data_IF_704186648602
#
_entry.id   IF_704186648602
#
_cell.length_a   1.000
_cell.length_b   1.000
_cell.length_c   1.000
_cell.angle_alpha   90.00
_cell.angle_beta   90.00
_cell.angle_gamma   90.00
#
_symmetry.space_group_name_H-M   'P 1'
#
loop_
_entity.id
_entity.type
_entity.pdbx_description
1 polymer ?
#
# COMPACT_ATOMS: atom_id res chain seq x y z
N UNK A 1 29.96 22.87 18.39
CA UNK A 1 29.02 22.09 18.64
C UNK A 1 28.59 21.12 17.42
N UNK A 2 28.48 19.68 18.76
CA UNK A 2 27.20 18.60 17.85
C UNK A 2 26.00 19.30 17.74
N UNK A 3 25.37 18.75 16.76
CA UNK A 3 24.14 19.35 16.30
C UNK A 3 23.31 18.19 16.85
N UNK A 4 22.50 18.47 18.01
CA UNK A 4 21.37 17.65 18.39
C UNK A 4 20.75 16.89 17.33
N UNK A 5 21.13 15.89 17.08
CA UNK A 5 19.56 14.84 15.85
C UNK A 5 18.72 14.81 16.50
N UNK A 6 17.47 15.59 16.60
CA UNK A 6 16.08 15.41 17.01
C UNK A 6 16.06 13.69 16.24
N UNK A 7 15.49 13.00 17.22
CA UNK A 7 15.25 11.52 16.61
C UNK A 7 14.04 10.97 15.67
N UNK A 8 13.89 12.43 14.83
CA UNK A 8 13.03 12.54 13.40
C UNK A 8 13.49 12.29 12.44
N UNK A 9 15.04 11.45 12.37
CA UNK A 9 15.65 11.65 11.37
C UNK A 9 15.31 9.92 10.75
N UNK A 10 15.14 8.92 11.65
CA UNK A 10 14.45 7.72 11.21
C UNK A 10 13.16 7.40 10.16
N UNK A 11 13.37 7.82 9.05
CA UNK A 11 12.44 8.14 8.03
C UNK A 11 11.66 6.97 8.20
N UNK A 12 11.75 5.83 8.12
CA UNK A 12 10.60 4.81 8.47
C UNK A 12 11.71 3.46 9.20
N UNK A 13 10.87 2.89 10.83
CA UNK A 13 11.98 2.45 11.21
C UNK A 13 11.95 0.73 10.67
N UNK A 14 10.85 0.06 10.15
CA UNK A 14 11.15 -0.93 9.31
C UNK A 14 10.24 -1.27 8.03
N UNK A 15 10.89 -1.99 7.10
CA UNK A 15 10.14 -2.07 6.22
C UNK A 15 8.79 -2.94 6.01
N UNK A 16 7.72 -3.18 7.22
CA UNK A 16 6.54 -3.57 7.12
C UNK A 16 5.86 -2.19 8.11
N UNK A 17 6.57 -1.41 8.48
CA UNK A 17 6.19 0.14 8.74
C UNK A 17 5.26 0.28 7.31
N UNK A 18 6.24 0.54 6.04
CA UNK A 18 6.47 0.90 5.06
C UNK A 18 4.98 0.28 4.34
N UNK A 19 5.17 -1.05 4.30
CA UNK A 19 4.11 -1.96 4.02
C UNK A 19 3.15 -1.98 4.51
N UNK A 20 2.26 -1.41 5.92
CA UNK A 20 1.46 -1.27 6.77
C UNK A 20 0.81 -0.21 6.39
N UNK A 21 1.74 0.99 5.95
CA UNK A 21 1.27 2.58 4.98
C UNK A 21 1.22 2.39 3.71
N UNK A 22 1.32 1.70 3.06
CA UNK A 22 0.98 0.94 1.33
C UNK A 22 0.18 0.84 1.70
N UNK A 23 -0.45 -0.04 2.52
CA UNK A 23 -1.63 -1.07 2.38
C UNK A 23 -2.92 0.12 2.70
N UNK A 24 -2.94 0.79 3.67
CA UNK A 24 -3.84 0.97 4.39
C UNK A 24 -4.01 2.10 3.64
N UNK A 25 -2.95 2.95 3.41
CA UNK A 25 -3.36 4.10 2.14
C UNK A 25 -4.28 3.59 1.15
N UNK A 26 -4.02 2.75 0.05
CA UNK A 26 -4.94 1.83 -0.80
C UNK A 26 -6.13 1.42 -0.22
N UNK A 27 -6.05 1.11 1.02
CA UNK A 27 -7.22 0.72 1.46
C UNK A 27 -8.48 2.05 1.70
N UNK A 28 -7.57 3.00 2.16
CA UNK A 28 -8.22 4.44 2.19
C UNK A 28 -8.78 5.13 0.34
N UNK A 29 -8.06 5.03 -0.38
CA UNK A 29 -8.32 4.88 -1.82
C UNK A 29 -9.60 4.86 -2.02
N UNK A 30 -9.45 3.54 -1.70
CA UNK A 30 -10.70 2.05 -2.66
C UNK A 30 -12.25 2.98 -1.40
N UNK A 31 -11.50 3.02 -0.23
CA UNK A 31 -13.15 3.58 0.62
C UNK A 31 -13.65 5.35 0.24
N UNK A 32 -12.78 6.42 -0.16
CA UNK A 32 -13.46 7.02 -1.06
C UNK A 32 -13.73 6.59 -2.47
N UNK A 33 -14.05 6.17 -2.67
CA UNK A 33 -14.51 5.67 -4.23
C UNK A 33 -15.49 4.84 -3.99
N UNK A 34 -16.78 5.32 -5.23
CA UNK A 34 -18.07 5.24 -5.34
C UNK A 34 -17.70 4.16 -6.85
N UNK A 35 -17.13 4.16 -7.66
CA UNK A 35 -16.61 3.26 -8.72
C UNK A 35 -16.21 1.88 -8.13
N UNK A 36 -15.97 0.98 -9.24
CA UNK A 36 -15.65 -0.64 -8.94
C UNK A 36 -14.55 -0.78 -9.30
N UNK A 37 -13.55 0.18 -9.48
CA UNK A 37 -12.12 -0.16 -9.71
C UNK A 37 -11.71 1.39 -9.64
N UNK A 38 -9.83 1.25 -8.96
CA UNK A 38 -8.76 2.15 -8.79
C UNK A 38 -8.10 1.80 -9.60
N UNK A 39 -6.99 2.94 -10.36
CA UNK A 39 -5.83 2.57 -10.70
C UNK A 39 -4.63 3.80 -10.21
N UNK A 40 -3.75 3.60 -10.04
CA UNK A 40 -2.85 4.36 -9.54
C UNK A 40 -1.15 3.61 -10.19
N UNK A 41 -0.09 4.74 -8.97
CA UNK A 41 1.07 3.97 -9.73
C UNK A 41 1.65 4.33 -8.58
N UNK A 42 3.21 3.83 -8.17
CA UNK A 42 3.92 3.88 -6.88
C UNK A 42 4.44 4.94 -6.25
N UNK A 43 4.52 6.37 -7.21
CA UNK A 43 4.69 7.42 -7.28
C UNK A 43 3.06 7.94 -6.48
N UNK A 44 1.94 7.96 -7.19
CA UNK A 44 0.69 8.29 -6.59
C UNK A 44 0.51 7.68 -5.08
N UNK A 45 0.95 6.45 -4.82
CA UNK A 45 0.57 5.49 -3.55
C UNK A 45 1.77 6.15 -2.73
N UNK A 46 2.81 6.45 -3.11
CA UNK A 46 4.05 6.94 -1.80
C UNK A 46 3.36 8.43 -1.63
N UNK A 47 2.98 9.29 -2.44
CA UNK A 47 2.55 10.62 -2.30
C UNK A 47 1.59 10.46 -0.89
N UNK A 48 0.32 10.03 -1.48
CA UNK A 48 -0.82 9.57 -0.80
C UNK A 48 -0.59 8.93 0.89
N UNK A 49 0.56 8.14 0.94
CA UNK A 49 1.09 8.10 1.80
C UNK A 49 1.74 8.98 2.81
N UNK A 50 1.81 10.02 2.17
CA UNK A 50 2.71 11.17 2.91
C UNK A 50 4.21 10.62 3.00
N UNK A 51 4.66 9.46 2.14
CA UNK A 51 5.81 9.30 1.86
C UNK A 51 6.52 10.27 0.92
N UNK A 52 8.39 10.38 1.35
CA UNK A 52 8.51 11.75 0.47
C UNK A 52 9.19 10.36 -0.96
N UNK A 53 8.59 11.12 -1.88
CA UNK A 53 8.88 10.75 -3.26
C UNK A 53 10.32 10.32 -4.08
N UNK A 54 11.45 9.49 -2.83
CA UNK A 54 12.74 9.55 -3.26
C UNK A 54 12.89 8.12 -4.25
N UNK A 55 13.66 8.13 -4.38
CA UNK A 55 13.94 6.84 -5.36
C UNK A 55 14.40 5.78 -4.87
N UNK A 56 14.78 6.10 -3.62
CA UNK A 56 14.49 4.97 -2.71
C UNK A 56 13.40 4.12 -1.91
N UNK A 57 12.49 5.03 -1.81
CA UNK A 57 11.11 5.37 -1.38
C UNK A 57 10.23 4.63 -2.09
N UNK A 58 10.41 4.87 -3.28
CA UNK A 58 9.78 4.67 -4.47
C UNK A 58 10.03 3.19 -5.45
N UNK A 59 11.19 2.55 -4.76
CA UNK A 59 11.52 1.11 -5.38
C UNK A 59 10.82 0.48 -3.83
N UNK A 60 11.13 0.79 -2.78
CA UNK A 60 10.27 -0.08 -1.73
C UNK A 60 8.93 0.04 -1.80
N UNK A 61 8.03 1.06 -2.26
CA UNK A 61 6.91 1.03 -2.82
C UNK A 61 6.70 0.43 -3.31
N UNK A 62 7.59 0.44 -4.86
CA UNK A 62 6.97 -0.69 -5.93
C UNK A 62 7.31 -2.51 -6.02
N UNK A 63 8.16 -2.74 -4.82
CA UNK A 63 8.45 -3.67 -4.17
C UNK A 63 7.44 -4.36 -3.81
N UNK A 64 6.52 -3.67 -2.68
CA UNK A 64 5.37 -3.74 -2.12
C UNK A 64 4.14 -4.03 -3.00
N UNK A 65 4.17 -3.66 -3.84
CA UNK A 65 3.13 -3.30 -5.16
C UNK A 65 3.20 -4.86 -6.07
N UNK A 66 4.45 -5.16 -6.12
CA UNK A 66 4.26 -6.04 -6.65
C UNK A 66 4.18 -7.43 -6.27
N UNK A 67 4.70 -7.39 -5.05
CA UNK A 67 4.36 -8.81 -4.07
C UNK A 67 2.68 -8.73 -3.63
N UNK A 68 2.13 -7.30 -3.72
CA UNK A 68 0.37 -7.60 -3.61
C UNK A 68 0.06 -8.05 -5.03
N UNK A 69 0.62 -7.83 -6.46
CA UNK A 69 0.33 -8.34 -7.28
C UNK A 69 0.54 -9.86 -8.04
N UNK A 70 1.85 -10.34 -7.24
CA UNK A 70 1.79 -11.64 -7.13
C UNK A 70 1.06 -12.48 -6.32
N UNK A 71 0.29 -11.62 -4.95
CA UNK A 71 -0.61 -12.69 -4.28
C UNK A 71 -1.94 -11.95 -4.84
N UNK A 72 -2.00 -11.42 -6.07
CA UNK A 72 -3.55 -11.07 -6.32
C UNK A 72 -4.22 -10.23 -6.06
N UNK A 73 -3.82 -9.75 -4.79
CA UNK A 73 -4.63 -8.42 -4.11
C UNK A 73 -4.28 -7.83 -4.99
N UNK A 74 -3.69 -6.97 -6.17
CA UNK A 74 -3.76 -5.89 -7.16
C UNK A 74 -3.41 -6.68 -8.12
N UNK A 75 -3.18 -5.79 -9.52
CA UNK A 75 -3.20 -6.19 -11.14
C UNK A 75 -2.49 -5.48 -11.61
N UNK A 76 -1.26 -5.37 -12.31
CA UNK A 76 -0.60 -4.54 -13.28
C UNK A 76 -2.02 -4.60 -14.33
N UNK A 77 -2.06 -3.41 -14.75
CA UNK A 77 -3.07 -2.78 -15.64
C UNK A 77 -1.93 -2.35 -16.72
N UNK A 78 -1.08 -1.22 -16.79
CA UNK A 78 -0.12 -1.54 -18.10
C UNK A 78 1.31 -1.15 -17.54
N UNK A 79 2.26 -1.33 -18.32
CA UNK A 79 3.46 -1.14 -18.36
C UNK A 79 3.95 -0.06 -19.33
N UNK A 80 4.76 0.81 -19.38
CA UNK A 80 5.05 1.98 -19.86
C UNK A 80 6.18 2.21 -19.60
N UNK A 81 7.37 2.96 -20.74
CA UNK A 81 8.44 3.43 -20.17
C UNK A 81 8.89 4.51 -18.93
N UNK A 82 7.53 5.28 -18.70
CA UNK A 82 7.30 5.85 -17.55
C UNK A 82 7.03 5.36 -16.36
N UNK A 83 7.53 3.83 -16.35
CA UNK A 83 6.65 2.96 -15.13
C UNK A 83 4.97 2.34 -15.47
N UNK A 84 5.20 1.74 -13.96
CA UNK A 84 4.00 0.15 -13.71
C UNK A 84 2.78 1.09 -13.28
N UNK A 85 1.14 1.08 -13.97
CA UNK A 85 0.10 1.41 -13.21
C UNK A 85 -0.44 0.01 -12.85
N UNK A 86 -0.93 -0.11 -11.66
CA UNK A 86 -1.49 -1.15 -11.12
C UNK A 86 -3.27 -0.89 -10.78
N UNK A 87 -3.93 -1.91 -10.70
CA UNK A 87 -5.24 -1.61 -10.44
C UNK A 87 -5.72 -2.65 -9.22
N UNK A 88 -7.01 -2.01 -8.76
CA UNK A 88 -7.41 -2.99 -7.91
C UNK A 88 -8.95 -3.06 -8.14
N UNK A 89 -9.91 -3.51 -8.60
CA UNK A 89 -11.28 -4.02 -8.38
C UNK A 89 -11.66 -3.90 -7.22
N UNK A 90 -13.07 -4.18 -7.25
CA UNK A 90 -14.46 -4.84 -6.32
C UNK A 90 -14.37 -6.10 -5.85
N UNK A 91 -13.60 -6.94 -6.70
CA UNK A 91 -13.68 -8.44 -6.64
C UNK A 91 -12.21 -8.79 -6.00
N UNK A 92 -11.20 -8.01 -5.86
CA UNK A 92 -10.00 -8.46 -4.57
C UNK A 92 -10.60 -8.58 -3.46
N UNK A 93 -10.05 -9.52 -2.48
CA UNK A 93 -10.08 -9.86 -0.95
C UNK A 93 -10.06 -7.93 -0.49
N UNK A 94 -8.53 -7.61 -0.63
CA UNK A 94 -8.79 -6.14 -0.34
C UNK A 94 -9.69 -5.06 -0.54
N UNK A 95 -9.83 -4.98 -1.29
CA UNK A 95 -11.11 -4.10 -1.86
C UNK A 95 -12.74 -4.64 -0.67
N UNK A 96 -12.29 -5.55 -0.52
CA UNK A 96 -14.17 -6.22 0.11
C UNK A 96 -13.58 -5.95 1.60
N UNK A 97 -12.25 -6.15 2.07
CA UNK A 97 -12.34 -5.58 3.60
C UNK A 97 -12.10 -3.76 3.64
N UNK A 98 -11.94 -3.63 2.29
CA UNK A 98 -11.47 -1.89 2.64
C UNK A 98 -13.09 -1.30 2.92
N UNK A 99 -14.29 -2.24 1.83
CA UNK A 99 -15.56 -1.81 2.25
C UNK A 99 -16.41 -2.52 3.06
N UNK A 100 -15.80 -3.01 4.64
CA UNK A 100 -16.16 -3.33 5.31
C UNK A 100 -17.80 -4.88 4.72
N UNK A 101 -17.46 -5.30 3.72
CA UNK A 101 -17.91 -6.56 2.76
C UNK A 101 -17.13 -7.39 3.37
N UNK A 102 -16.31 -8.13 3.46
CA UNK A 102 -15.46 -8.77 4.12
C UNK A 102 -15.62 -9.46 5.50
N UNK A 103 -16.31 -10.34 5.39
CA UNK A 103 -16.79 -11.47 6.52
C UNK A 103 -14.65 -12.56 6.58
N UNK A 104 -14.37 -12.11 5.69
CA UNK A 104 -13.17 -13.07 5.31
C UNK A 104 -12.04 -12.82 5.62
N UNK A 105 -11.23 -13.58 6.25
CA UNK A 105 -9.98 -13.10 6.62
C UNK A 105 -8.59 -12.64 5.54
N UNK A 106 -8.10 -11.92 5.72
CA UNK A 106 -6.95 -11.48 4.58
C UNK A 106 -5.81 -12.73 4.55
N UNK A 107 -6.02 -13.57 3.64
CA UNK A 107 -5.08 -14.67 3.65
C UNK A 107 -4.05 -14.37 2.55
N UNK A 108 -2.98 -14.21 3.42
CA UNK A 108 -1.51 -13.47 2.41
C UNK A 108 -0.41 -13.65 2.92
N UNK A 109 0.56 -14.76 3.02
CA UNK A 109 1.72 -14.52 3.25
C UNK A 109 2.52 -13.31 3.54
N UNK A 110 2.77 -12.96 2.52
CA UNK A 110 3.22 -11.77 2.62
C UNK A 110 2.90 -10.49 3.58
N UNK A 111 1.99 -10.59 3.59
CA UNK A 111 0.56 -9.49 4.64
C UNK A 111 0.39 -10.12 6.23
N UNK A 112 0.77 -11.40 6.36
CA UNK A 112 1.34 -11.80 7.58
C UNK A 112 1.43 -11.08 8.75
N UNK A 113 2.59 -10.68 8.58
CA UNK A 113 3.06 -10.16 9.78
C UNK A 113 2.40 -8.61 10.26
N UNK A 114 1.78 -8.02 9.08
CA UNK A 114 0.74 -6.29 9.45
C UNK A 114 -0.63 -6.51 9.28
N UNK A 115 -1.45 -8.31 9.44
CA UNK A 115 -2.50 -8.43 9.26
C UNK A 115 -3.23 -7.98 10.63
N UNK A 116 -2.87 -8.08 11.57
CA UNK A 116 -3.10 -7.08 13.06
C UNK A 116 -3.54 -5.48 12.58
N UNK A 117 -2.20 -5.05 11.96
CA UNK A 117 -2.17 -3.29 12.02
C UNK A 117 -3.23 -3.32 11.02
N UNK A 118 -3.39 -3.95 9.72
CA UNK A 118 -4.27 -3.78 8.90
C UNK A 118 -5.86 -3.67 9.57
N UNK A 119 -6.17 -5.07 10.01
CA UNK A 119 -8.21 -4.90 10.59
C UNK A 119 -7.93 -3.86 11.31
N UNK A 120 -7.30 -3.41 12.94
CA UNK A 120 -7.07 -2.36 13.36
C UNK A 120 -7.37 -1.06 12.66
N UNK A 121 -7.12 -0.60 11.68
CA UNK A 121 -7.54 0.47 10.69
C UNK A 121 -8.67 0.16 10.02
N UNK A 122 -9.01 -0.86 9.50
CA UNK A 122 -10.47 -1.21 8.94
C UNK A 122 -11.62 -1.61 10.16
N UNK A 123 -11.46 -1.75 11.05
CA UNK A 123 -12.69 -1.44 12.23
C UNK A 123 -13.21 -0.10 12.24
#
# INVERSE_FOLDING_TARGET
>A
MPRKHSSSDVLYRSYDEIKALVVITIISLIRKTKGSAITFTAKKIAVSAGLPAQPVILTLVKDILENLSREKLIKVYSKTSHGVKYMITKSSALWLIAKGKGKKTLKSPYLETIIPIITKNVS
#
